data_IF_721011208409
#
_entry.id   IF_721011208409
#
_cell.length_a   1.000
_cell.length_b   1.000
_cell.length_c   1.000
_cell.angle_alpha   90.00
_cell.angle_beta   90.00
_cell.angle_gamma   90.00
#
_symmetry.space_group_name_H-M   'P 1'
#
loop_
_entity.id
_entity.type
_entity.pdbx_description
1 polymer ?
#
# COMPACT_ATOMS: atom_id res chain seq x y z
N UNK A 1 6.04 67.92 17.07
CA UNK A 1 6.90 67.13 17.14
C UNK A 1 6.22 66.28 17.88
N UNK A 2 5.60 65.25 16.31
CA UNK A 2 4.74 64.29 16.11
C UNK A 2 5.53 63.13 17.23
N UNK A 3 5.57 62.59 18.43
CA UNK A 3 5.93 61.55 18.94
C UNK A 3 5.95 60.28 17.74
N UNK A 4 6.96 59.59 17.54
CA UNK A 4 7.67 58.55 16.19
C UNK A 4 7.10 57.32 17.28
N UNK A 5 6.82 57.15 18.15
CA UNK A 5 5.64 56.29 19.33
C UNK A 5 4.68 55.87 19.20
N UNK A 6 4.10 56.99 18.88
CA UNK A 6 2.44 56.85 18.30
C UNK A 6 2.36 56.36 17.26
N UNK A 7 2.83 56.92 16.17
CA UNK A 7 2.77 56.19 14.85
C UNK A 7 2.75 54.82 14.69
N UNK A 8 4.12 54.48 15.42
CA UNK A 8 4.33 52.83 15.11
C UNK A 8 2.90 52.01 15.64
N UNK A 9 2.47 52.67 17.22
CA UNK A 9 1.38 51.69 17.41
C UNK A 9 -0.13 51.87 16.64
N UNK A 10 -0.32 53.44 16.19
CA UNK A 10 -1.51 53.44 14.81
C UNK A 10 -0.86 52.81 13.84
N UNK A 11 0.32 52.24 13.34
CA UNK A 11 0.45 51.56 12.15
C UNK A 11 0.08 49.92 12.99
N UNK A 12 0.73 49.29 13.81
CA UNK A 12 0.55 48.19 14.39
C UNK A 12 -0.45 47.18 14.49
N UNK A 13 -1.79 48.05 14.90
CA UNK A 13 -2.99 47.39 14.93
C UNK A 13 -3.76 47.32 13.59
N UNK A 14 -3.28 48.39 12.97
CA UNK A 14 -3.68 47.88 11.26
C UNK A 14 -3.34 46.53 10.43
N UNK A 15 -2.15 46.60 11.12
CA UNK A 15 -1.52 45.01 10.46
C UNK A 15 -1.96 44.05 10.89
N UNK A 16 -2.66 44.15 12.24
CA UNK A 16 -3.05 42.69 13.10
C UNK A 16 -4.72 42.39 12.33
N UNK A 17 -5.47 43.35 11.85
CA UNK A 17 -6.49 43.53 11.64
C UNK A 17 -6.46 42.87 10.37
N UNK A 18 -5.60 43.36 9.19
CA UNK A 18 -5.45 43.04 8.09
C UNK A 18 -4.55 41.49 7.99
N UNK A 19 -3.93 41.10 9.23
CA UNK A 19 -3.60 39.48 9.25
C UNK A 19 -4.38 38.62 9.80
N UNK A 20 -5.83 39.31 10.68
CA UNK A 20 -6.89 38.44 11.32
C UNK A 20 -7.56 38.03 9.83
N UNK A 21 -7.95 39.34 8.97
CA UNK A 21 -8.79 39.01 8.12
C UNK A 21 -8.40 37.87 6.88
N UNK A 22 -7.15 38.33 6.64
CA UNK A 22 -6.68 37.08 5.67
C UNK A 22 -6.49 35.94 6.01
N UNK A 23 -6.30 35.58 7.11
CA UNK A 23 -6.43 34.01 7.89
C UNK A 23 -7.78 33.80 8.09
N UNK A 24 -8.78 34.70 8.30
CA UNK A 24 -10.36 34.10 8.62
C UNK A 24 -10.86 34.01 7.53
N UNK A 25 -10.45 34.76 5.73
CA UNK A 25 -10.47 34.59 4.26
C UNK A 25 -9.95 33.43 4.29
N UNK A 26 -8.88 32.75 4.31
CA UNK A 26 -8.32 31.71 4.28
C UNK A 26 -9.15 30.55 4.33
N UNK A 27 -9.78 30.35 6.30
CA UNK A 27 -10.22 29.61 6.63
C UNK A 27 -11.10 29.20 6.38
N UNK A 28 -12.16 30.49 5.70
CA UNK A 28 -13.84 30.34 5.22
C UNK A 28 -13.60 29.67 4.07
N UNK A 29 -12.39 29.67 2.84
CA UNK A 29 -12.60 28.91 1.54
C UNK A 29 -12.51 27.47 1.85
N UNK A 30 -10.80 27.33 2.81
CA UNK A 30 -10.71 25.81 3.08
C UNK A 30 -11.80 25.39 3.66
N UNK A 31 -12.36 26.12 4.93
CA UNK A 31 -13.64 25.20 5.08
C UNK A 31 -14.91 24.96 4.13
N UNK A 32 -15.20 25.89 2.67
CA UNK A 32 -16.39 25.77 2.06
C UNK A 32 -15.62 24.57 0.94
N UNK A 33 -14.04 24.28 0.70
CA UNK A 33 -14.09 23.56 -0.13
C UNK A 33 -13.44 21.95 0.76
N UNK A 34 -13.34 22.24 1.40
CA UNK A 34 -12.98 20.66 2.26
C UNK A 34 -14.26 19.13 1.97
N UNK A 35 -15.60 19.61 2.31
CA UNK A 35 -15.99 18.37 1.37
C UNK A 35 -15.54 18.15 -0.06
N UNK A 36 -15.45 19.07 -0.69
CA UNK A 36 -15.38 18.65 -2.17
C UNK A 36 -14.05 18.47 -2.02
N UNK A 37 -13.13 18.69 -1.79
CA UNK A 37 -11.63 17.88 -2.15
C UNK A 37 -11.45 16.84 -1.28
N UNK A 38 -12.47 16.03 -0.21
CA UNK A 38 -12.20 14.65 0.36
C UNK A 38 -13.35 13.94 -0.72
N UNK A 39 -14.48 14.60 -0.98
CA UNK A 39 -14.83 13.92 -1.96
C UNK A 39 -14.30 13.11 -3.24
N UNK A 40 -13.33 14.68 -3.88
CA UNK A 40 -12.41 14.10 -5.42
C UNK A 40 -11.17 13.71 -5.11
N UNK A 41 -11.14 13.53 -3.86
CA UNK A 41 -9.66 12.52 -3.30
C UNK A 41 -10.00 11.12 -3.14
N UNK A 42 -11.31 11.03 -2.57
CA UNK A 42 -11.49 9.52 -2.47
C UNK A 42 -12.04 8.83 -3.93
N UNK A 43 -12.46 9.56 -4.63
CA UNK A 43 -12.44 8.74 -6.34
C UNK A 43 -11.51 8.76 -7.09
N UNK A 44 -10.45 9.76 -6.49
CA UNK A 44 -9.09 9.58 -7.47
C UNK A 44 -8.29 8.30 -6.37
N UNK A 45 -8.23 8.15 -5.18
CA UNK A 45 -7.90 7.03 -4.43
C UNK A 45 -8.46 5.89 -5.37
N UNK A 46 -9.97 5.51 -5.49
CA UNK A 46 -10.79 4.73 -5.81
C UNK A 46 -10.56 4.29 -7.34
N UNK A 47 -10.30 5.34 -7.95
CA UNK A 47 -9.63 5.01 -9.55
C UNK A 47 -8.51 4.82 -9.91
N UNK A 48 -8.11 5.61 -8.75
CA UNK A 48 -5.79 4.90 -9.11
C UNK A 48 -6.10 2.99 -8.21
N UNK A 49 -6.48 2.57 -7.45
CA UNK A 49 -6.54 1.40 -7.13
C UNK A 49 -6.59 0.63 -7.98
N UNK A 50 -8.37 0.81 -8.45
CA UNK A 50 -8.92 0.22 -9.70
C UNK A 50 -7.85 0.13 -10.91
N UNK A 51 -7.24 1.05 -11.21
CA UNK A 51 -6.09 1.52 -12.82
C UNK A 51 -5.17 0.16 -12.74
N UNK A 52 -4.65 0.41 -11.05
CA UNK A 52 -3.51 -0.65 -10.79
C UNK A 52 -3.71 -1.79 -10.99
N UNK A 53 -4.58 -2.45 -10.55
CA UNK A 53 -5.02 -3.79 -10.27
C UNK A 53 -5.79 -4.09 -11.40
N UNK A 54 -5.62 -4.56 -12.44
CA UNK A 54 -6.89 -4.97 -13.66
C UNK A 54 -7.62 -6.04 -13.22
N UNK A 55 -8.45 -5.84 -13.47
CA UNK A 55 -9.80 -6.91 -13.08
C UNK A 55 -10.51 -6.37 -11.42
N UNK A 56 -10.24 -6.13 -11.26
CA UNK A 56 -10.77 -5.29 -9.71
C UNK A 56 -12.45 -4.42 -9.84
N UNK A 57 -13.07 -5.07 -9.36
CA UNK A 57 -14.46 -4.06 -9.13
C UNK A 57 -14.39 -3.53 -7.67
N UNK A 58 -14.27 -4.28 -6.95
CA UNK A 58 -14.42 -4.03 -5.23
C UNK A 58 -12.61 -3.32 -5.03
N UNK A 59 -12.52 -2.52 -3.88
CA UNK A 59 -11.43 -2.10 -3.02
C UNK A 59 -11.91 -1.84 -1.83
N UNK A 60 -11.41 -2.07 -0.94
CA UNK A 60 -10.87 -1.92 0.31
C UNK A 60 -9.81 -1.93 1.76
N UNK A 61 -9.91 -0.77 1.84
CA UNK A 61 -8.86 -0.60 2.75
C UNK A 61 -8.33 -1.54 4.04
N UNK A 62 -7.11 -2.12 4.18
CA UNK A 62 -7.20 -2.64 4.79
C UNK A 62 -5.70 -2.55 5.38
N UNK A 63 -5.24 -3.12 6.62
CA UNK A 63 -3.74 -2.97 7.39
C UNK A 63 -3.25 -4.49 8.09
N UNK A 64 -1.94 -4.72 6.68
CA UNK A 64 -1.55 -5.58 6.99
C UNK A 64 0.07 -4.86 7.73
N UNK A 65 -0.19 -6.10 8.18
CA UNK A 65 0.99 -6.25 9.62
C UNK A 65 1.36 -4.61 9.87
N UNK A 66 0.66 -3.86 10.31
CA UNK A 66 0.67 -2.17 10.48
C UNK A 66 1.20 -1.38 8.88
N UNK A 67 0.97 -1.57 7.77
CA UNK A 67 1.18 -1.43 6.55
C UNK A 67 -0.16 -1.14 5.97
N UNK A 68 -0.56 0.51 5.57
CA UNK A 68 -1.55 0.32 4.98
C UNK A 68 -1.80 0.04 3.26
N UNK A 69 -3.14 -0.89 3.48
CA UNK A 69 -3.47 -1.18 1.99
C UNK A 69 -4.52 -1.83 1.42
N UNK A 70 -4.59 -1.62 0.17
CA UNK A 70 -5.76 -1.86 -0.05
C UNK A 70 -6.25 -3.61 -0.96
N UNK A 71 -7.01 -4.20 -0.76
CA UNK A 71 -7.42 -5.44 -1.14
C UNK A 71 -8.22 -4.99 -2.34
N UNK A 72 -7.83 -5.93 -3.43
CA UNK A 72 -8.78 -5.41 -4.42
C UNK A 72 -9.53 -7.01 -5.40
N UNK A 73 -10.63 -6.66 -5.04
CA UNK A 73 -11.59 -7.84 -5.57
C UNK A 73 -12.22 -8.05 -6.79
N UNK A 74 -12.60 -8.89 -7.10
CA UNK A 74 -13.55 -8.75 -8.49
C UNK A 74 -15.42 -8.78 -7.84
N UNK A 75 -15.99 -8.92 -8.89
CA UNK A 75 -17.46 -8.63 -8.23
C UNK A 75 -17.75 -10.34 -7.72
N UNK A 76 -17.21 -11.22 -7.85
CA UNK A 76 -17.20 -12.70 -7.69
C UNK A 76 -17.24 -12.57 -5.80
N UNK A 77 -16.22 -11.65 -5.12
CA UNK A 77 -15.12 -11.60 -4.22
C UNK A 77 -13.94 -11.86 -4.20
N UNK A 78 -13.38 -12.94 -5.57
CA UNK A 78 -12.69 -13.25 -5.51
C UNK A 78 -10.94 -12.39 -5.71
N UNK A 79 -9.77 -12.42 -5.35
CA UNK A 79 -8.67 -11.48 -4.97
C UNK A 79 -8.15 -11.49 -6.29
N UNK A 80 -8.40 -10.18 -7.28
CA UNK A 80 -7.80 -9.68 -8.04
C UNK A 80 -6.00 -9.65 -7.83
N UNK A 81 -5.92 -8.77 -6.44
CA UNK A 81 -4.51 -8.36 -6.40
C UNK A 81 -4.40 -7.34 -4.96
N UNK A 82 -3.57 -6.42 -4.73
CA UNK A 82 -3.76 -5.34 -3.71
C UNK A 82 -2.64 -3.94 -4.43
N UNK A 83 -3.54 -3.43 -3.66
CA UNK A 83 -2.65 -1.62 -3.53
C UNK A 83 -2.18 -1.44 -2.76
N UNK A 84 -1.04 -0.54 -3.23
CA UNK A 84 -0.20 0.05 -1.46
C UNK A 84 -0.13 1.51 -2.17
N UNK A 85 -0.13 2.61 -1.10
CA UNK A 85 0.24 3.81 -1.24
C UNK A 85 1.94 3.61 -0.91
N UNK A 86 2.74 4.29 -1.93
CA UNK A 86 3.82 4.77 -2.03
C UNK A 86 4.38 5.83 -2.09
N UNK A 87 4.89 6.63 -1.11
CA UNK A 87 5.91 8.28 -1.44
C UNK A 87 7.15 8.17 -1.15
N UNK A 88 8.12 8.85 -1.76
CA UNK A 88 9.46 9.12 -2.25
C UNK A 88 9.32 10.71 -2.42
N UNK A 89 10.68 11.29 -1.94
CA UNK A 89 11.55 12.39 -1.94
C UNK A 89 11.76 12.65 -3.35
N UNK A 90 11.22 13.38 -4.10
CA UNK A 90 11.29 14.13 -5.72
C UNK A 90 12.17 15.07 -5.53
N UNK A 91 12.54 16.32 -7.15
CA UNK A 91 13.49 16.96 -6.95
C UNK A 91 12.70 18.40 -6.32
N UNK A 92 11.69 18.06 -6.41
CA UNK A 92 10.97 19.74 -5.64
C UNK A 92 9.93 19.77 -4.76
N UNK A 93 9.02 18.05 -5.04
CA UNK A 93 8.37 17.94 -3.62
C UNK A 93 8.51 16.41 -3.31
N UNK A 94 7.36 16.16 -2.35
CA UNK A 94 7.13 14.62 -2.50
C UNK A 94 6.23 13.86 -3.81
N UNK A 95 6.54 12.93 -3.94
CA UNK A 95 5.66 11.81 -5.11
C UNK A 95 4.99 10.82 -4.28
N UNK A 96 4.07 10.79 -4.92
CA UNK A 96 2.92 10.08 -4.34
C UNK A 96 2.35 9.06 -5.38
N UNK A 97 2.46 8.46 -4.88
CA UNK A 97 2.26 6.89 -5.94
C UNK A 97 1.10 5.46 -5.49
N UNK A 98 0.48 5.79 -6.00
CA UNK A 98 -0.21 4.10 -5.98
C UNK A 98 -0.03 2.70 -6.50
N UNK A 99 0.94 1.93 -5.85
CA UNK A 99 1.49 0.63 -6.66
C UNK A 99 0.60 -0.65 -6.75
N UNK A 100 0.30 -1.01 -7.72
CA UNK A 100 -0.51 -2.56 -7.73
C UNK A 100 0.55 -3.83 -7.80
N UNK A 101 0.15 -4.74 -7.01
CA UNK A 101 0.06 -5.96 -6.99
C UNK A 101 -0.22 -7.15 -7.14
N UNK A 102 0.35 -8.12 -7.45
CA UNK A 102 -0.22 -9.48 -8.19
C UNK A 102 -1.14 -10.09 -6.67
N UNK A 103 -2.25 -10.76 -6.87
CA UNK A 103 -2.75 -11.76 -5.48
C UNK A 103 -1.53 -12.26 -4.80
N UNK A 104 -0.35 -13.10 -4.85
CA UNK A 104 0.42 -13.62 -4.55
C UNK A 104 1.61 -12.31 -4.35
N UNK A 105 1.68 -11.23 -4.11
CA UNK A 105 2.18 -10.11 -4.03
C UNK A 105 3.81 -10.50 -4.72
N UNK A 106 3.91 -11.37 -5.69
CA UNK A 106 5.58 -11.23 -6.36
C UNK A 106 5.85 -10.46 -7.14
N UNK A 107 4.31 -9.81 -7.86
CA UNK A 107 5.25 -8.80 -9.33
C UNK A 107 4.01 -8.10 -9.06
N UNK A 108 4.56 -6.59 -10.01
CA UNK A 108 4.07 -5.24 -9.92
C UNK A 108 3.08 -5.56 -10.79
N UNK A 109 1.74 -5.00 -11.23
CA UNK A 109 0.43 -5.21 -11.67
C UNK A 109 0.24 -3.83 -12.22
N UNK A 110 0.67 -2.64 -11.97
CA UNK A 110 0.50 -1.33 -12.09
C UNK A 110 1.05 -0.49 -11.30
N UNK A 111 1.09 0.52 -11.90
CA UNK A 111 1.65 2.24 -11.22
C UNK A 111 0.69 3.32 -11.73
N UNK A 112 0.62 4.11 -10.62
CA UNK A 112 -0.42 5.57 -11.03
C UNK A 112 0.27 6.19 -10.15
N UNK A 113 0.72 7.70 -10.71
CA UNK A 113 0.78 8.68 -9.82
C UNK A 113 -0.56 9.44 -9.33
N UNK A 114 -0.66 9.39 -7.67
CA UNK A 114 -1.23 10.28 -7.16
C UNK A 114 -1.27 11.26 -7.33
N UNK A 115 -0.08 11.92 -6.78
CA UNK A 115 0.26 13.50 -6.68
C UNK A 115 1.59 13.64 -7.07
N UNK A 116 2.16 14.33 -8.30
CA UNK A 116 3.40 15.35 -8.26
C UNK A 116 3.75 16.46 -8.23
N UNK A 117 4.65 17.41 -7.71
CA UNK A 117 4.48 18.76 -8.25
C UNK A 117 6.16 19.01 -8.47
N UNK A 118 6.52 17.75 -9.57
CA UNK A 118 7.93 18.43 -10.62
C UNK A 118 7.58 18.75 -11.50
N UNK A 119 9.03 19.12 -12.25
CA UNK A 119 9.15 20.57 -13.04
C UNK A 119 8.19 20.06 -14.25
N UNK A 120 7.57 20.71 -14.93
CA UNK A 120 6.57 20.58 -15.97
C UNK A 120 7.61 20.58 -17.26
N UNK A 121 7.23 19.59 -18.00
CA UNK A 121 8.05 18.90 -19.35
C UNK A 121 9.15 18.26 -18.83
N UNK A 122 10.07 17.99 -17.59
CA UNK A 122 10.82 17.07 -17.26
C UNK A 122 10.44 16.11 -16.12
N UNK A 123 10.57 16.42 -15.73
CA UNK A 123 10.02 15.26 -14.67
C UNK A 123 8.54 15.01 -14.27
N UNK A 124 7.38 15.50 -14.84
CA UNK A 124 6.11 15.49 -15.04
C UNK A 124 5.97 14.42 -16.08
N UNK A 125 7.36 13.50 -16.64
CA UNK A 125 7.37 12.61 -17.51
C UNK A 125 7.32 11.21 -16.39
N UNK A 126 7.19 11.62 -15.40
CA UNK A 126 6.94 9.96 -14.45
C UNK A 126 5.60 9.14 -15.06
N UNK A 127 4.88 10.68 -15.06
CA UNK A 127 3.44 10.29 -15.34
C UNK A 127 3.24 9.66 -16.16
N UNK A 128 4.03 9.28 -17.61
CA UNK A 128 3.96 8.59 -18.20
C UNK A 128 3.79 7.38 -18.78
N UNK A 129 3.19 6.50 -19.42
CA UNK A 129 2.85 5.25 -19.77
C UNK A 129 4.18 4.71 -19.91
N UNK A 130 5.11 5.55 -20.79
CA UNK A 130 6.38 4.84 -21.38
C UNK A 130 7.23 4.69 -19.84
N UNK A 131 7.11 5.22 -19.15
CA UNK A 131 7.78 5.07 -17.80
C UNK A 131 7.21 4.12 -16.92
N UNK A 132 6.07 4.56 -16.49
CA UNK A 132 4.74 3.04 -15.50
C UNK A 132 5.16 1.84 -16.30
N UNK A 133 4.96 1.92 -17.20
CA UNK A 133 4.83 0.64 -17.68
C UNK A 133 6.30 -0.28 -17.48
N UNK A 134 7.16 0.25 -17.52
CA UNK A 134 8.70 -0.34 -17.03
C UNK A 134 8.41 -1.35 -15.95
N UNK A 135 7.79 -1.14 -15.12
CA UNK A 135 7.65 -1.16 -13.81
C UNK A 135 6.40 -2.77 -13.93
N UNK A 136 5.50 -2.75 -14.89
CA UNK A 136 4.28 -3.53 -14.35
C UNK A 136 5.44 -5.10 -15.44
N UNK A 137 4.75 -5.99 -14.31
CA UNK A 137 5.64 -7.53 -14.66
C UNK A 137 6.28 -7.78 -14.17
N UNK A 138 7.44 -6.68 -13.96
CA UNK A 138 8.14 -6.95 -12.85
C UNK A 138 8.37 -7.74 -12.07
N UNK A 139 9.57 -8.65 -11.59
CA UNK A 139 9.62 -9.37 -10.06
C UNK A 139 9.55 -8.15 -8.96
N UNK A 140 9.00 -8.45 -8.05
CA UNK A 140 9.50 -7.45 -6.76
C UNK A 140 10.72 -8.17 -5.79
N UNK A 141 10.51 -9.70 -6.26
CA UNK A 141 11.77 -10.22 -5.35
C UNK A 141 13.07 -9.46 -5.14
N UNK A 142 13.28 -8.70 -6.42
CA UNK A 142 14.46 -7.61 -6.46
C UNK A 142 14.05 -6.36 -6.75
N UNK A 143 15.09 -5.34 -5.69
CA UNK A 143 14.75 -4.26 -5.55
C UNK A 143 15.09 -3.83 -7.02
N UNK A 144 13.82 -2.97 -7.44
CA UNK A 144 14.66 -2.36 -8.83
C UNK A 144 15.48 -0.87 -8.62
N UNK A 145 16.40 -1.46 -9.51
CA UNK A 145 17.99 -0.76 -10.18
C UNK A 145 17.15 0.47 -11.35
N UNK A 146 17.87 1.35 -10.96
CA UNK A 146 18.28 2.51 -12.06
C UNK A 146 19.52 1.91 -12.98
N UNK A 147 18.56 1.88 -14.39
CA UNK A 147 19.61 1.49 -15.27
C UNK A 147 20.06 2.53 -16.35
N UNK A 148 21.54 2.09 -17.36
CA UNK A 148 21.02 3.23 -18.63
C UNK A 148 20.92 2.22 -19.56
N UNK A 149 20.09 2.55 -20.87
CA UNK A 149 19.95 2.08 -21.88
C UNK A 149 21.12 0.70 -22.42
N UNK A 150 21.05 -0.29 -22.01
CA UNK A 150 21.59 -1.09 -22.74
C UNK A 150 22.43 -2.06 -21.82
N UNK A 151 22.33 -1.34 -20.04
CA UNK A 151 22.84 -1.96 -18.80
C UNK A 151 21.67 -3.59 -18.84
N UNK A 152 22.09 -4.58 -18.22
CA UNK A 152 21.19 -5.35 -17.50
C UNK A 152 21.41 -5.76 -16.08
N UNK A 153 20.22 -5.53 -15.54
CA UNK A 153 19.52 -5.91 -13.95
C UNK A 153 18.82 -7.00 -13.90
N UNK A 154 18.53 -6.88 -12.59
CA UNK A 154 17.37 -7.73 -11.79
C UNK A 154 15.83 -7.18 -12.72
N UNK A 155 16.06 -6.29 -12.02
CA UNK A 155 14.44 -5.68 -12.51
C UNK A 155 14.97 -3.82 -13.01
N UNK A 156 15.56 -4.19 -14.27
CA UNK A 156 15.93 -2.37 -14.50
C UNK A 156 14.80 -1.64 -15.22
N UNK A 157 14.91 -0.72 -15.19
CA UNK A 157 14.16 0.73 -14.78
C UNK A 157 15.17 1.73 -15.93
N UNK A 158 14.44 2.46 -17.16
CA UNK A 158 15.51 2.79 -17.79
C UNK A 158 15.01 4.57 -16.67
N UNK A 159 15.92 5.60 -16.40
CA UNK A 159 15.71 6.82 -16.03
C UNK A 159 15.35 8.09 -17.15
N UNK A 160 14.31 8.95 -16.90
CA UNK A 160 14.25 10.04 -17.92
C UNK A 160 15.38 10.80 -18.17
N UNK A 161 15.52 10.90 -19.76
CA UNK A 161 16.62 12.05 -19.57
C UNK A 161 16.52 13.25 -19.11
N UNK A 162 17.12 13.64 -18.64
CA UNK A 162 16.58 15.31 -17.85
C UNK A 162 15.73 15.23 -16.39
N UNK A 163 15.58 14.29 -16.35
CA UNK A 163 14.53 13.47 -15.40
C UNK A 163 15.18 12.76 -14.23
N UNK A 164 16.59 12.88 -13.97
CA UNK A 164 17.10 11.38 -13.33
C UNK A 164 16.22 11.47 -11.48
N UNK A 165 16.35 12.24 -11.25
CA UNK A 165 16.39 13.01 -9.85
C UNK A 165 14.90 12.33 -9.15
N UNK A 166 13.93 13.03 -10.44
CA UNK A 166 12.84 12.49 -10.17
C UNK A 166 12.21 11.04 -10.46
N UNK A 167 13.04 10.27 -11.53
CA UNK A 167 13.20 8.66 -11.83
C UNK A 167 13.29 8.01 -10.70
N UNK A 168 14.90 8.59 -10.28
CA UNK A 168 14.93 8.03 -9.19
C UNK A 168 14.21 7.84 -7.88
N UNK A 169 13.30 8.83 -7.24
CA UNK A 169 12.61 8.92 -6.23
C UNK A 169 11.55 7.84 -6.51
N UNK A 170 10.96 7.60 -7.60
CA UNK A 170 10.06 6.78 -7.76
C UNK A 170 10.58 5.83 -7.83
N UNK A 171 11.82 5.04 -8.07
CA UNK A 171 12.24 3.79 -7.95
C UNK A 171 12.36 3.61 -6.45
N UNK A 172 13.25 4.69 -5.75
CA UNK A 172 13.40 4.44 -3.99
C UNK A 172 11.65 4.16 -3.60
N UNK A 173 10.96 5.13 -3.65
CA UNK A 173 9.81 4.63 -3.12
C UNK A 173 9.15 3.46 -3.25
N UNK A 174 8.91 3.14 -4.31
CA UNK A 174 8.87 1.46 -4.82
C UNK A 174 9.56 0.86 -3.90
N UNK A 175 11.02 0.33 -3.94
CA UNK A 175 11.83 -0.25 -3.37
C UNK A 175 11.47 -0.02 -2.09
N UNK A 176 11.57 1.24 -1.73
CA UNK A 176 10.78 1.11 0.59
C UNK A 176 10.09 0.84 0.31
N UNK A 177 8.54 0.81 -0.02
CA UNK A 177 7.64 0.61 0.64
C UNK A 177 7.66 -1.29 0.15
N UNK A 178 8.13 -1.66 -0.93
CA UNK A 178 8.15 -3.09 -0.87
C UNK A 178 9.09 -3.68 0.08
N UNK A 179 10.30 -3.35 0.66
CA UNK A 179 11.03 -3.49 1.76
C UNK A 179 10.12 -3.37 3.32
N UNK A 180 9.17 -2.48 3.51
CA UNK A 180 8.37 -2.28 4.36
C UNK A 180 7.53 -3.19 4.79
N UNK A 181 6.79 -3.68 3.28
CA UNK A 181 5.46 -4.89 3.85
C UNK A 181 6.39 -6.02 3.93
N UNK A 182 7.64 -6.44 3.36
CA UNK A 182 8.53 -7.43 3.72
C UNK A 182 9.08 -8.03 4.57
N UNK A 183 9.44 -6.52 5.68
CA UNK A 183 10.01 -6.70 6.97
C UNK A 183 8.88 -6.85 7.58
N UNK A 184 7.57 -6.09 7.85
CA UNK A 184 6.47 -6.06 8.79
C UNK A 184 5.79 -7.69 7.95
N UNK A 185 5.77 -8.48 7.32
CA UNK A 185 5.07 -9.45 7.07
C UNK A 185 6.27 -10.86 7.30
N UNK A 186 7.08 -10.58 7.41
CA UNK A 186 8.81 -11.39 8.12
C UNK A 186 8.43 -11.41 9.90
N UNK A 187 8.13 -9.79 10.31
CA UNK A 187 7.93 -9.81 11.81
C UNK A 187 6.61 -10.42 12.31
N UNK A 188 5.79 -10.73 11.55
CA UNK A 188 4.44 -11.22 11.91
C UNK A 188 3.99 -12.07 10.69
N UNK A 189 4.39 -13.14 10.91
CA UNK A 189 4.08 -14.57 10.23
C UNK A 189 2.80 -14.83 10.02
N UNK A 190 1.86 -14.89 11.27
CA UNK A 190 0.71 -14.81 11.60
C UNK A 190 -0.77 -14.00 10.59
N UNK A 191 -0.04 -12.81 9.95
CA UNK A 191 -0.76 -12.29 9.15
C UNK A 191 -0.54 -12.45 7.57
N UNK A 192 0.36 -12.94 7.52
CA UNK A 192 1.34 -13.14 6.02
C UNK A 192 0.06 -13.98 5.49
N UNK A 193 -0.41 -15.18 6.23
CA UNK A 193 -0.73 -16.63 6.29
C UNK A 193 -2.22 -16.24 5.87
N UNK A 194 -3.05 -15.16 6.64
CA UNK A 194 -4.32 -14.99 6.71
C UNK A 194 -4.33 -13.92 5.23
N UNK A 195 -3.29 -13.13 5.26
CA UNK A 195 -3.69 -12.02 3.80
C UNK A 195 -3.68 -12.64 2.88
N UNK A 196 -2.75 -14.12 2.08
CA UNK A 196 -2.26 -14.60 1.17
C UNK A 196 -0.98 -13.72 0.10
N UNK A 197 -0.70 -12.62 0.87
CA UNK A 197 0.05 -12.09 0.31
C UNK A 197 1.77 -12.21 0.84
N UNK A 198 2.29 -12.34 -0.44
CA UNK A 198 3.87 -13.16 -0.05
C UNK A 198 3.71 -14.85 0.39
N UNK A 199 2.69 -15.26 0.29
CA UNK A 199 2.15 -16.70 1.03
C UNK A 199 3.26 -17.47 -0.12
N UNK A 200 4.44 -17.43 0.72
CA UNK A 200 5.46 -18.34 0.18
C UNK A 200 5.43 -19.62 1.11
N UNK A 201 4.91 -20.60 -0.33
CA UNK A 201 4.18 -22.27 0.06
C UNK A 201 4.80 -22.54 1.37
N UNK A 202 4.23 -22.46 2.57
CA UNK A 202 4.95 -22.64 4.18
C UNK A 202 4.67 -23.99 4.01
N UNK A 203 6.12 -24.72 3.73
CA UNK A 203 6.17 -26.27 3.55
C UNK A 203 6.22 -26.23 5.67
N UNK A 204 5.71 -25.93 6.19
CA UNK A 204 5.32 -26.60 7.62
C UNK A 204 6.21 -27.77 7.60
N UNK A 205 7.79 -26.94 7.67
CA UNK A 205 8.61 -28.15 8.16
C UNK A 205 8.19 -28.85 9.64
N UNK A 206 7.28 -29.81 9.71
CA UNK A 206 6.92 -30.56 11.12
C UNK A 206 8.36 -30.71 11.72
N UNK A 207 8.41 -31.20 12.61
CA UNK A 207 9.51 -31.07 13.54
C UNK A 207 10.82 -32.60 13.09
N UNK A 208 9.68 -33.23 12.41
CA UNK A 208 9.92 -34.55 12.11
C UNK A 208 10.43 -34.99 10.44
N UNK A 209 10.42 -33.92 9.75
CA UNK A 209 11.01 -33.86 8.30
C UNK A 209 10.30 -34.79 7.16
N UNK A 210 8.65 -35.21 7.33
CA UNK A 210 8.20 -35.55 6.59
C UNK A 210 7.18 -34.99 5.84
N UNK A 211 6.85 -34.39 4.84
CA UNK A 211 6.29 -33.92 3.93
C UNK A 211 5.32 -34.19 4.11
N UNK A 212 4.04 -33.12 4.83
CA UNK A 212 2.77 -33.23 5.19
C UNK A 212 1.86 -32.49 3.98
N UNK A 213 1.26 -33.38 2.40
CA UNK A 213 0.60 -32.71 1.96
C UNK A 213 -0.64 -31.89 2.34
N UNK A 214 -0.27 -30.94 2.26
CA UNK A 214 -1.25 -29.85 2.78
C UNK A 214 -2.50 -30.47 1.06
N UNK A 215 -4.07 -30.25 2.48
CA UNK A 215 -5.07 -30.69 1.86
C UNK A 215 -5.75 -29.26 1.15
N UNK A 216 -5.58 -28.88 -0.03
CA UNK A 216 -6.37 -27.32 -0.40
C UNK A 216 -7.31 -27.56 0.22
N UNK A 217 -8.05 -27.05 0.55
CA UNK A 217 -9.64 -26.49 0.33
C UNK A 217 -10.37 -25.98 -0.84
N UNK A 218 -10.39 -27.15 -1.27
CA UNK A 218 -10.60 -26.98 -2.98
C UNK A 218 -11.34 -28.04 -3.29
N UNK A 219 -11.48 -29.41 -2.78
CA UNK A 219 -11.87 -30.70 -3.37
C UNK A 219 -13.35 -30.60 -2.70
N UNK A 220 -14.60 -30.32 -3.81
CA UNK A 220 -15.83 -31.17 -3.30
C UNK A 220 -15.51 -32.24 -2.92
N UNK A 221 -16.16 -32.72 -1.50
CA UNK A 221 -16.43 -33.90 -0.95
C UNK A 221 -18.19 -33.90 -0.23
N UNK A 222 -18.48 -35.38 -1.53
CA UNK A 222 -20.00 -34.89 -1.48
C UNK A 222 -20.51 -35.59 -0.11
N UNK A 223 -21.60 -35.25 0.32
CA UNK A 223 -22.58 -36.20 1.28
C UNK A 223 -22.32 -36.07 2.81
N UNK A 224 -22.81 -34.93 3.48
CA UNK A 224 -22.37 -35.24 4.99
C UNK A 224 -23.37 -33.92 5.79
N UNK A 225 -24.85 -33.83 6.13
CA UNK A 225 -24.97 -32.75 6.84
C UNK A 225 -24.35 -31.39 7.79
N UNK A 226 -24.48 -30.54 7.63
CA UNK A 226 -23.40 -29.20 8.33
C UNK A 226 -25.11 -28.90 9.54
N UNK A 227 -24.62 -28.98 10.99
CA UNK A 227 -25.32 -28.60 11.87
C UNK A 227 -24.61 -27.29 12.25
N UNK A 228 -25.04 -26.15 12.03
CA UNK A 228 -24.85 -24.59 12.88
C UNK A 228 -24.80 -25.19 14.25
N UNK A 229 -22.89 -24.78 14.64
CA UNK A 229 -22.81 -23.95 16.19
C UNK A 229 -23.26 -22.62 16.03
N UNK A 230 -23.66 -22.54 17.52
CA UNK A 230 -24.04 -21.09 17.76
C UNK A 230 -23.13 -20.40 18.28
N UNK A 231 -23.10 -18.96 18.15
CA UNK A 231 -21.94 -17.69 18.08
C UNK A 231 -22.02 -17.03 19.59
N UNK A 232 -22.34 -17.91 20.75
CA UNK A 232 -22.60 -17.78 21.86
C UNK A 232 -22.10 -18.16 22.94
N UNK A 233 -20.54 -18.67 23.08
CA UNK A 233 -19.74 -18.82 24.70
C UNK A 233 -18.24 -18.71 23.95
N UNK A 234 -17.44 -17.58 24.46
CA UNK A 234 -16.02 -17.11 24.60
C UNK A 234 -15.47 -16.05 25.01
N UNK A 235 -15.98 -15.58 26.02
CA UNK A 235 -15.53 -14.85 27.09
C UNK A 235 -14.88 -15.20 27.80
N UNK A 236 -13.64 -14.90 28.09
CA UNK A 236 -12.16 -15.24 29.35
C UNK A 236 -11.65 -16.90 29.12
N UNK A 237 -10.62 -16.23 28.30
CA UNK A 237 -8.85 -16.44 28.84
C UNK A 237 -7.81 -15.95 27.96
N UNK A 238 -6.85 -15.16 28.48
CA UNK A 238 -5.99 -15.34 27.82
C UNK A 238 -4.96 -16.08 28.41
N UNK A 239 -4.59 -16.99 27.19
CA UNK A 239 -2.66 -17.71 28.05
C UNK A 239 -1.90 -17.36 26.87
N UNK A 240 -1.20 -16.42 26.41
CA UNK A 240 0.20 -16.54 26.84
C UNK A 240 1.05 -17.90 26.72
N UNK A 241 2.05 -17.79 26.07
CA UNK A 241 3.50 -18.71 25.85
C UNK A 241 2.71 -20.33 25.56
N UNK A 242 3.51 -20.53 24.63
CA UNK A 242 3.88 -22.37 24.82
C UNK A 242 2.94 -23.78 24.84
N UNK A 243 3.18 -24.50 24.26
CA UNK A 243 2.25 -25.65 24.28
C UNK A 243 1.85 -25.84 23.40
N UNK A 244 1.31 -26.03 21.54
CA UNK A 244 0.47 -27.14 21.14
C UNK A 244 0.99 -28.69 21.33
N UNK A 245 0.85 -28.79 22.06
CA UNK A 245 0.96 -30.43 22.54
C UNK A 245 0.32 -31.61 21.54
N UNK A 246 0.71 -32.17 20.50
CA UNK A 246 0.35 -33.13 20.04
C UNK A 246 -0.80 -34.33 20.60
N UNK A 247 -2.19 -34.53 20.41
CA UNK A 247 -3.12 -35.53 20.63
C UNK A 247 -3.24 -36.11 19.72
N UNK A 248 -2.24 -37.48 19.18
CA UNK A 248 -2.70 -38.19 18.29
C UNK A 248 -3.07 -39.66 18.91
N UNK A 249 -4.40 -39.40 19.11
CA UNK A 249 -4.95 -40.67 19.86
C UNK A 249 -4.88 -42.29 18.62
N UNK A 250 -3.66 -43.14 18.74
CA UNK A 250 -3.80 -44.55 18.26
C UNK A 250 -4.43 -45.66 19.27
N UNK A 251 -5.48 -45.67 18.72
CA UNK A 251 -6.49 -46.94 18.85
C UNK A 251 -6.43 -48.14 17.86
N UNK A 252 -5.65 -48.96 18.44
CA UNK A 252 -5.35 -50.21 17.60
C UNK A 252 -6.20 -51.55 17.77
N UNK A 253 -6.90 -52.41 17.47
CA UNK A 253 -6.61 -53.54 17.42
C UNK A 253 -7.97 -54.52 16.87
N UNK A 254 -7.54 -55.38 15.72
CA UNK A 254 -8.36 -56.20 15.15
C UNK A 254 -9.77 -55.99 14.24
#
# INVERSE_FOLDING_TARGET
>A
MSNPIHSFFQQSWLVLILASGLSAGLAGVDFALRDRIEENSRQRLEKAVLEVVPGGARSAPVMIAGVAMYRVTDESGALCGWATPADGRGFQDRIRLMVGLSNDGGRVTGLTVLESNETPGLGDRIQQPQFRDQFVGQSTEHPFMRVKPGESAAAPVDAITGATISSQAVINAINSQLNLIRKELASNPDTSADSGLYADDCHVRDHRGSLARRVCAGDESPAGSVRAVDYRELHHHQPSRSVCLAAVHLDGRR
#
